data_IF_724257215853
#
_entry.id   IF_724257215853
#
_cell.length_a   1.000
_cell.length_b   1.000
_cell.length_c   1.000
_cell.angle_alpha   90.00
_cell.angle_beta   90.00
_cell.angle_gamma   90.00
#
_symmetry.space_group_name_H-M   'P 1'
#
loop_
_entity.id
_entity.type
_entity.pdbx_description
1 polymer ?
#
# COMPACT_ATOMS: atom_id res chain seq x y z
N UNK A 1 -3.75 -50.48 -17.30
CA UNK A 1 -3.87 -49.33 -18.20
C UNK A 1 -4.17 -48.38 -17.27
N UNK A 2 -3.38 -47.34 -17.25
CA UNK A 2 -3.65 -46.11 -16.06
C UNK A 2 -3.76 -45.10 -17.28
N UNK A 3 -5.29 -44.78 -17.33
CA UNK A 3 -5.63 -43.74 -17.73
C UNK A 3 -5.20 -42.19 -17.94
N UNK A 4 -3.97 -41.89 -18.81
CA UNK A 4 -3.74 -40.88 -18.89
C UNK A 4 -4.77 -39.70 -19.16
N UNK A 5 -5.10 -39.01 -17.96
CA UNK A 5 -6.37 -38.19 -18.07
C UNK A 5 -5.53 -36.41 -18.80
N UNK A 6 -6.20 -35.89 -20.17
CA UNK A 6 -5.89 -35.10 -20.22
C UNK A 6 -4.19 -35.35 -21.22
N UNK A 7 -4.30 -33.80 -22.09
CA UNK A 7 -2.99 -34.01 -23.38
C UNK A 7 -1.46 -33.45 -22.12
N UNK A 8 -1.23 -33.27 -21.08
CA UNK A 8 -0.22 -33.17 -20.28
C UNK A 8 -0.10 -34.32 -18.90
N UNK A 9 -0.48 -35.27 -19.20
CA UNK A 9 -0.92 -36.19 -18.44
C UNK A 9 -1.42 -36.59 -16.81
N UNK A 10 -2.69 -34.78 -16.46
CA UNK A 10 -3.41 -34.70 -15.85
C UNK A 10 -4.33 -33.75 -16.28
N UNK A 11 -5.33 -33.62 -16.31
CA UNK A 11 -6.47 -32.70 -15.85
C UNK A 11 -7.04 -31.57 -15.18
N UNK A 12 -6.75 -30.52 -14.79
CA UNK A 12 -7.36 -29.48 -14.11
C UNK A 12 -8.82 -29.47 -13.58
N UNK A 13 -8.98 -29.70 -12.35
CA UNK A 13 -10.19 -30.00 -11.65
C UNK A 13 -10.66 -31.93 -11.69
N UNK A 14 -9.65 -32.75 -12.15
CA UNK A 14 -10.37 -34.10 -11.69
C UNK A 14 -10.22 -34.10 -10.61
N UNK A 15 -10.97 -34.85 -9.69
CA UNK A 15 -10.41 -35.26 -8.47
C UNK A 15 -9.67 -36.75 -8.29
N UNK A 16 -9.64 -37.19 -9.28
CA UNK A 16 -8.85 -38.75 -9.23
C UNK A 16 -7.65 -37.89 -8.17
N UNK A 17 -6.79 -39.25 -7.65
CA UNK A 17 -5.64 -39.10 -6.98
C UNK A 17 -4.25 -38.58 -7.99
N UNK A 18 -4.09 -39.19 -8.85
CA UNK A 18 -3.53 -38.63 -9.53
C UNK A 18 -3.26 -37.60 -9.87
N UNK A 19 -4.66 -36.81 -10.59
CA UNK A 19 -5.17 -35.63 -11.35
C UNK A 19 -4.86 -34.37 -9.86
N UNK A 20 -5.25 -34.71 -8.91
CA UNK A 20 -4.99 -33.92 -7.73
C UNK A 20 -3.48 -33.58 -7.10
N UNK A 21 -3.05 -34.54 -6.85
CA UNK A 21 -1.85 -34.73 -6.92
C UNK A 21 -0.78 -33.89 -7.82
N UNK A 22 -0.82 -33.94 -9.42
CA UNK A 22 -0.06 -33.37 -9.95
C UNK A 22 -0.78 -31.45 -10.10
N UNK A 23 -1.91 -31.54 -10.04
CA UNK A 23 -2.00 -30.23 -9.79
C UNK A 23 -1.75 -29.54 -8.37
N UNK A 24 -2.17 -29.97 -7.45
CA UNK A 24 -1.13 -29.47 -6.00
C UNK A 24 0.22 -29.39 -6.73
N UNK A 25 1.43 -30.08 -6.91
CA UNK A 25 2.61 -29.79 -7.64
C UNK A 25 2.65 -28.97 -8.55
N UNK A 26 2.10 -29.03 -9.37
CA UNK A 26 1.84 -27.61 -10.76
C UNK A 26 1.58 -26.17 -9.93
N UNK A 27 0.47 -26.32 -8.56
CA UNK A 27 0.97 -24.96 -7.82
C UNK A 27 2.09 -24.37 -7.10
N UNK A 28 2.43 -25.84 -6.06
CA UNK A 28 3.51 -25.15 -5.32
C UNK A 28 4.75 -24.58 -6.24
N UNK A 29 5.01 -25.47 -7.68
CA UNK A 29 5.99 -24.95 -8.42
C UNK A 29 5.92 -23.82 -8.79
N UNK A 30 4.67 -22.91 -9.51
CA UNK A 30 4.30 -21.93 -9.38
C UNK A 30 4.51 -21.38 -8.86
N UNK A 31 4.03 -21.32 -6.95
CA UNK A 31 4.26 -20.53 -6.09
C UNK A 31 5.80 -20.04 -5.86
N UNK A 32 6.59 -21.05 -6.16
CA UNK A 32 8.19 -21.20 -5.78
C UNK A 32 8.64 -20.12 -6.89
N UNK A 33 8.43 -20.20 -8.40
CA UNK A 33 8.95 -19.71 -8.86
C UNK A 33 8.37 -18.16 -8.79
N UNK A 34 6.98 -17.99 -8.77
CA UNK A 34 6.59 -16.52 -8.66
C UNK A 34 7.05 -15.64 -7.05
N UNK A 35 7.21 -16.38 -5.85
CA UNK A 35 8.13 -15.95 -4.83
C UNK A 35 9.58 -15.69 -5.29
N UNK A 36 10.51 -16.55 -6.19
CA UNK A 36 11.67 -16.23 -6.43
C UNK A 36 11.46 -14.96 -7.26
N UNK A 37 10.40 -14.97 -8.32
CA UNK A 37 10.94 -13.80 -9.28
C UNK A 37 10.32 -12.50 -8.26
N UNK A 38 9.89 -12.68 -7.79
CA UNK A 38 9.17 -11.27 -6.83
C UNK A 38 10.28 -10.86 -5.39
N UNK A 39 10.70 -11.82 -5.20
CA UNK A 39 11.63 -11.40 -4.05
C UNK A 39 12.75 -10.00 -4.11
N UNK A 40 13.51 -9.81 -5.21
CA UNK A 40 14.06 -8.59 -5.23
C UNK A 40 13.20 -7.66 -4.90
N UNK A 41 11.88 -7.31 -5.94
CA UNK A 41 11.24 -6.49 -5.90
C UNK A 41 10.39 -5.84 -4.11
N UNK A 42 9.81 -6.88 -3.86
CA UNK A 42 9.62 -7.53 -2.09
C UNK A 42 11.04 -6.81 -1.35
N UNK A 43 11.93 -7.11 -1.35
CA UNK A 43 13.11 -6.06 -0.82
C UNK A 43 13.59 -4.83 -0.92
N UNK A 44 13.34 -4.99 -2.25
CA UNK A 44 13.28 -3.38 -2.49
C UNK A 44 12.40 -2.71 -1.51
N UNK A 45 11.01 -3.19 -1.90
CA UNK A 45 9.88 -2.40 -0.95
C UNK A 45 10.11 -2.80 0.58
N UNK A 46 10.43 -3.33 1.20
CA UNK A 46 11.26 -3.68 2.48
C UNK A 46 11.89 -2.71 2.99
N UNK A 47 13.10 -2.96 2.04
CA UNK A 47 13.98 -1.54 2.68
C UNK A 47 14.04 -0.28 2.33
N UNK A 48 12.67 -0.23 1.42
CA UNK A 48 12.16 1.22 1.52
C UNK A 48 11.20 1.34 2.34
N UNK A 49 10.32 1.04 2.97
CA UNK A 49 9.67 0.72 4.41
C UNK A 49 10.53 0.94 5.94
N UNK A 50 11.80 0.24 5.62
CA UNK A 50 12.73 0.21 6.96
C UNK A 50 13.53 1.74 6.61
N UNK A 51 13.79 2.11 5.92
CA UNK A 51 14.15 3.29 5.53
C UNK A 51 13.11 4.69 6.08
N UNK A 52 11.63 4.50 5.75
CA UNK A 52 10.68 5.60 5.85
C UNK A 52 10.43 5.39 7.37
N UNK A 53 10.29 4.75 8.12
CA UNK A 53 10.01 4.45 9.45
C UNK A 53 11.32 4.68 10.41
N UNK A 54 12.84 4.32 9.99
CA UNK A 54 13.88 4.95 10.13
C UNK A 54 13.62 6.39 10.30
N UNK A 55 13.70 7.37 9.34
CA UNK A 55 13.74 8.20 9.44
C UNK A 55 12.56 9.15 10.25
N UNK A 56 11.73 8.38 10.06
CA UNK A 56 10.44 8.72 11.31
C UNK A 56 11.01 8.61 12.59
N UNK A 57 11.71 8.38 13.47
CA UNK A 57 12.39 8.00 14.45
C UNK A 57 13.04 9.35 14.77
N UNK A 58 14.06 9.99 13.87
CA UNK A 58 14.51 11.46 14.37
C UNK A 58 13.26 12.48 13.62
N UNK A 59 12.16 12.32 12.58
CA UNK A 59 11.83 13.19 12.44
C UNK A 59 10.40 12.49 12.42
N UNK A 60 9.16 13.29 13.35
CA UNK A 60 7.90 12.30 12.87
C UNK A 60 7.05 12.49 11.92
N UNK A 61 6.69 11.49 11.24
CA UNK A 61 5.78 11.46 9.83
C UNK A 61 4.93 12.51 10.07
N UNK A 62 4.82 12.90 9.08
CA UNK A 62 3.94 14.40 8.93
C UNK A 62 2.30 13.93 9.20
N UNK A 63 2.04 12.63 9.36
CA UNK A 63 0.75 12.30 9.53
C UNK A 63 0.30 11.91 10.94
N UNK A 64 1.55 11.74 11.93
CA UNK A 64 1.51 11.88 13.23
C UNK A 64 2.19 12.89 14.31
N UNK A 65 2.77 14.27 13.47
CA UNK A 65 2.46 14.89 13.76
C UNK A 65 1.21 15.66 14.41
N UNK A 66 0.64 16.24 15.56
CA UNK A 66 -0.23 16.61 15.70
C UNK A 66 -0.81 18.27 14.90
N UNK A 67 -2.22 18.43 14.75
CA UNK A 67 -2.51 19.99 14.09
C UNK A 67 -2.26 20.80 15.27
N UNK A 68 -1.49 22.00 15.64
CA UNK A 68 -1.84 23.34 16.47
C UNK A 68 -2.98 24.16 16.65
N UNK A 69 -3.41 24.74 16.77
CA UNK A 69 -4.72 25.53 16.27
C UNK A 69 -4.35 27.00 15.94
N UNK A 70 -2.55 27.00 15.69
CA UNK A 70 -2.47 27.89 14.85
C UNK A 70 -2.34 27.89 13.26
N UNK A 71 -1.44 26.14 13.02
CA UNK A 71 -1.37 25.73 12.25
C UNK A 71 -2.88 25.24 12.00
N UNK A 72 -4.02 24.64 12.21
CA UNK A 72 -5.20 24.43 11.61
C UNK A 72 -6.38 26.51 11.12
N UNK A 73 -5.36 27.33 11.52
CA UNK A 73 -5.36 28.80 11.27
C UNK A 73 -5.25 28.88 10.16
N UNK A 74 -4.01 28.72 9.63
CA UNK A 74 -3.20 28.78 8.92
C UNK A 74 -3.80 27.83 7.62
N UNK A 75 -4.26 26.87 7.63
CA UNK A 75 -4.41 26.13 6.50
C UNK A 75 -6.11 26.32 6.21
N UNK A 76 -6.99 26.35 7.18
CA UNK A 76 -7.80 27.21 6.65
C UNK A 76 -8.31 28.86 6.23
N UNK A 77 -7.02 29.51 6.13
CA UNK A 77 -6.68 30.68 5.23
C UNK A 77 -7.28 30.14 3.55
N UNK A 78 -7.87 31.15 3.20
CA UNK A 78 -8.28 30.57 1.88
C UNK A 78 -7.17 31.81 0.71
N UNK A 79 -6.48 32.86 1.29
CA UNK A 79 -5.61 33.56 0.78
C UNK A 79 -4.45 32.99 0.04
N UNK A 80 -4.26 31.57 0.88
CA UNK A 80 -2.63 31.08 0.79
C UNK A 80 -3.33 29.28 0.10
N UNK A 81 -2.47 29.23 -1.47
CA UNK A 81 -2.36 28.31 -1.88
C UNK A 81 -1.80 27.34 -0.90
N UNK A 82 -2.23 25.92 -1.12
CA UNK A 82 -1.90 24.46 -0.40
C UNK A 82 -0.10 24.43 -0.32
N UNK A 83 0.43 24.25 -1.71
CA UNK A 83 1.89 24.94 -1.63
C UNK A 83 2.41 25.85 -0.62
N UNK A 84 2.24 27.35 -0.37
CA UNK A 84 2.65 27.98 -0.02
C UNK A 84 2.50 27.78 1.51
N UNK A 85 1.07 26.65 2.25
CA UNK A 85 1.00 27.05 3.54
C UNK A 85 1.81 25.23 3.51
N UNK A 86 2.15 24.23 2.84
CA UNK A 86 2.83 23.37 2.89
C UNK A 86 4.33 23.76 3.42
N UNK A 87 4.83 24.79 2.24
CA UNK A 87 6.29 25.14 2.76
C UNK A 87 6.15 25.96 3.97
N UNK A 88 5.87 26.70 4.42
CA UNK A 88 5.97 27.74 5.59
C UNK A 88 5.57 26.42 6.54
N UNK A 89 4.92 25.79 7.04
CA UNK A 89 4.68 24.78 7.82
C UNK A 89 5.18 23.43 8.16
N UNK A 90 6.75 23.61 7.27
CA UNK A 90 7.03 22.14 6.85
C UNK A 90 6.29 20.49 6.92
N UNK A 91 5.06 21.06 6.23
CA UNK A 91 4.04 19.83 5.98
C UNK A 91 3.98 19.38 4.34
N UNK A 92 3.37 18.37 3.90
CA UNK A 92 3.28 17.85 2.56
C UNK A 92 2.38 18.60 1.93
N UNK A 93 1.83 19.03 0.55
CA UNK A 93 0.95 19.37 0.03
C UNK A 93 -0.24 18.60 0.18
N UNK A 94 -0.17 16.97 0.27
CA UNK A 94 -1.33 16.28 0.49
C UNK A 94 -1.95 16.22 1.86
N UNK A 95 -0.94 16.68 2.82
CA UNK A 95 -1.51 16.92 4.52
C UNK A 95 -2.07 18.63 4.40
N UNK A 96 -1.72 19.16 3.96
CA UNK A 96 -2.86 20.25 3.83
C UNK A 96 -3.80 20.13 3.49
N UNK A 97 -4.24 19.26 1.75
CA UNK A 97 -5.59 19.49 1.27
C UNK A 97 -6.42 18.19 2.79
N UNK A 98 -6.04 17.21 3.18
CA UNK A 98 -6.43 16.42 3.89
C UNK A 98 -6.55 17.38 5.35
N UNK A 99 -5.72 18.35 5.93
CA UNK A 99 -6.28 19.11 6.98
C UNK A 99 -7.05 19.87 6.42
N UNK A 100 -7.52 20.18 5.64
CA UNK A 100 -8.62 21.83 5.05
C UNK A 100 -9.92 20.71 4.99
N UNK A 101 -10.07 19.44 4.38
CA UNK A 101 -10.73 18.48 4.69
C UNK A 101 -11.66 18.21 5.75
N UNK A 102 -10.51 18.04 6.60
CA UNK A 102 -11.04 17.51 7.76
C UNK A 102 -11.16 18.70 8.63
N UNK A 103 -11.08 19.69 8.64
CA UNK A 103 -11.11 20.89 9.84
C UNK A 103 -12.26 21.94 9.16
N UNK A 104 -12.45 22.15 7.90
CA UNK A 104 -13.37 23.13 7.06
C UNK A 104 -15.06 22.44 7.56
N UNK A 105 -15.81 23.53 8.42
CA UNK A 105 -16.72 23.34 8.69
C UNK A 105 -17.68 22.74 8.03
N UNK A 106 -18.02 21.65 8.27
CA UNK A 106 -19.43 20.73 7.41
C UNK A 106 -20.52 22.15 7.01
N UNK A 107 -21.26 22.41 6.03
CA UNK A 107 -21.88 23.33 5.87
C UNK A 107 -23.27 23.04 6.39
N UNK A 108 -24.17 23.46 7.22
CA UNK A 108 -25.22 22.69 7.83
C UNK A 108 -26.05 22.63 7.25
N UNK A 109 -26.91 21.59 6.94
CA UNK A 109 -27.96 21.00 5.48
C UNK A 109 -29.04 21.78 6.62
N UNK A 110 -29.67 22.92 5.81
CA UNK A 110 -31.01 23.59 6.09
C UNK A 110 -32.28 22.33 5.52
#
# INVERSE_FOLDING_TARGET
>A
MTTAHGVAGFQAGCRCGGCSSAESRRLREIGELERERWEPINQRATRRSQHYFADASDHPLNWQKPWTKDEINTVLDSSSTAAQVATRLGRSVGAIHAARRRFRARPRRN
#
